data_IF_002877954241
#
_entry.id   IF_002877954241
#
_cell.length_a   1.000
_cell.length_b   1.000
_cell.length_c   1.000
_cell.angle_alpha   90.00
_cell.angle_beta   90.00
_cell.angle_gamma   90.00
#
_symmetry.space_group_name_H-M   'P 1'
#
loop_
_entity.id
_entity.type
_entity.pdbx_description
1 polymer ?
#
# COMPACT_ATOMS: atom_id res chain seq x y z
N UNK A 1 21.63 15.97 -2.94
CA UNK A 1 19.97 16.44 -3.12
C UNK A 1 19.81 17.66 -3.19
N UNK A 2 20.18 18.96 -2.64
CA UNK A 2 20.04 20.22 -2.77
C UNK A 2 20.73 20.96 -4.00
N UNK A 3 21.69 20.19 -4.55
CA UNK A 3 22.23 21.15 -5.60
C UNK A 3 21.18 20.11 -6.81
N UNK A 4 20.97 18.57 -6.76
CA UNK A 4 19.93 18.87 -8.09
C UNK A 4 18.77 18.53 -8.00
N UNK A 5 17.91 18.98 -6.86
CA UNK A 5 16.64 20.05 -6.61
C UNK A 5 16.51 21.30 -7.31
N UNK A 6 17.68 22.16 -6.81
CA UNK A 6 17.76 23.80 -7.60
C UNK A 6 18.09 22.92 -9.37
N UNK A 7 19.01 22.31 -9.64
CA UNK A 7 19.10 21.76 -10.87
C UNK A 7 17.58 21.51 -11.49
N UNK A 8 16.79 20.30 -11.05
CA UNK A 8 15.62 19.91 -11.79
C UNK A 8 14.74 21.67 -11.41
N UNK A 9 14.59 21.62 -10.81
CA UNK A 9 13.47 23.04 -10.20
C UNK A 9 14.10 24.18 -11.41
N UNK A 10 15.24 24.59 -11.87
CA UNK A 10 15.49 25.84 -12.77
C UNK A 10 15.46 25.32 -14.41
N UNK A 11 15.36 23.50 -14.29
CA UNK A 11 15.33 22.89 -15.60
C UNK A 11 13.84 22.77 -16.23
N UNK A 12 12.87 22.61 -15.10
CA UNK A 12 11.62 22.70 -15.28
C UNK A 12 10.72 24.00 -15.84
N UNK A 13 11.21 25.51 -15.42
CA UNK A 13 11.09 26.53 -15.64
C UNK A 13 11.05 27.13 -16.74
N UNK A 14 11.81 25.98 -17.67
CA UNK A 14 12.79 26.46 -19.38
C UNK A 14 11.51 25.90 -20.05
N UNK A 15 10.88 26.65 -20.97
CA UNK A 15 9.89 25.84 -22.10
C UNK A 15 10.69 25.20 -22.67
N UNK A 16 11.99 25.04 -23.00
CA UNK A 16 13.01 24.08 -24.02
C UNK A 16 12.46 22.60 -23.55
N UNK A 17 11.79 21.72 -24.59
CA UNK A 17 11.68 20.57 -24.23
C UNK A 17 12.89 19.29 -23.89
N UNK A 18 14.28 19.78 -24.18
CA UNK A 18 15.49 19.66 -23.89
C UNK A 18 15.90 19.65 -22.31
N UNK A 19 15.46 20.75 -21.87
CA UNK A 19 15.62 21.21 -20.05
C UNK A 19 14.47 20.15 -19.62
N UNK A 20 13.17 20.13 -19.73
CA UNK A 20 12.42 19.15 -19.27
C UNK A 20 12.72 17.41 -19.67
N UNK A 21 13.45 17.06 -20.77
CA UNK A 21 14.14 15.87 -20.58
C UNK A 21 15.28 16.03 -19.59
N UNK A 22 16.11 16.55 -19.35
CA UNK A 22 17.19 16.58 -18.51
C UNK A 22 16.38 16.13 -17.05
N UNK A 23 16.05 17.01 -17.02
CA UNK A 23 14.80 17.51 -15.87
C UNK A 23 14.02 16.10 -15.30
N UNK A 24 13.82 15.10 -16.53
CA UNK A 24 12.89 13.76 -16.54
C UNK A 24 13.73 13.03 -16.03
N UNK A 25 15.28 12.76 -17.00
CA UNK A 25 16.06 11.85 -16.43
C UNK A 25 17.28 11.83 -15.36
N UNK A 26 17.53 12.95 -14.99
CA UNK A 26 17.44 13.15 -13.45
C UNK A 26 16.62 12.95 -12.51
N UNK A 27 15.30 12.98 -12.85
CA UNK A 27 13.80 11.94 -11.73
C UNK A 27 13.95 10.78 -11.92
N UNK A 28 14.17 10.08 -13.08
CA UNK A 28 14.15 8.84 -13.24
C UNK A 28 15.30 7.65 -12.90
N UNK A 29 16.81 8.78 -12.48
CA UNK A 29 17.76 8.46 -12.00
C UNK A 29 17.84 8.78 -10.18
N UNK A 30 17.40 9.79 -9.70
CA UNK A 30 16.69 9.47 -8.45
C UNK A 30 15.99 8.41 -7.93
N UNK A 31 14.48 8.46 -8.99
CA UNK A 31 13.92 7.12 -8.94
C UNK A 31 14.63 5.78 -8.59
N UNK A 32 15.25 5.55 -9.97
CA UNK A 32 15.95 4.24 -10.01
C UNK A 32 17.21 3.90 -8.75
N UNK A 33 17.82 5.73 -8.17
CA UNK A 33 18.81 5.00 -7.22
C UNK A 33 17.97 4.85 -5.82
N UNK A 34 17.10 5.11 -6.10
CA UNK A 34 16.34 5.44 -4.63
C UNK A 34 15.95 4.16 -3.77
N UNK A 35 16.41 2.55 -4.79
CA UNK A 35 16.36 1.39 -4.30
C UNK A 35 17.84 1.30 -3.61
N UNK A 36 18.43 2.16 -3.57
CA UNK A 36 19.83 1.77 -2.92
C UNK A 36 19.90 3.26 -1.82
N UNK A 37 19.26 3.79 -1.64
CA UNK A 37 19.31 4.48 -0.18
C UNK A 37 19.58 3.94 0.43
N UNK A 38 21.15 4.11 1.51
CA UNK A 38 21.17 3.09 2.57
C UNK A 38 20.99 4.07 3.92
N UNK A 39 21.22 3.72 4.72
CA UNK A 39 21.55 4.10 6.42
C UNK A 39 21.55 5.61 6.40
N UNK A 40 22.34 6.06 5.14
CA UNK A 40 22.49 7.74 5.82
C UNK A 40 20.90 8.42 5.35
N UNK A 41 20.15 7.84 4.57
CA UNK A 41 18.63 8.41 4.54
C UNK A 41 17.81 7.94 5.84
N UNK A 42 17.76 6.77 6.36
CA UNK A 42 17.08 6.62 7.38
C UNK A 42 17.29 7.86 8.39
N UNK A 43 18.63 8.36 9.20
CA UNK A 43 18.33 9.45 10.10
C UNK A 43 18.15 10.77 9.44
N UNK A 44 18.02 11.30 8.52
CA UNK A 44 17.91 12.41 7.98
C UNK A 44 16.36 13.13 8.62
N UNK A 45 16.77 14.02 9.29
CA UNK A 45 15.10 15.23 9.30
C UNK A 45 14.54 15.67 8.43
N UNK A 46 13.19 15.33 7.95
CA UNK A 46 11.98 15.58 7.02
C UNK A 46 12.65 17.11 6.62
N UNK A 47 12.59 17.68 7.61
CA UNK A 47 12.30 18.80 7.31
C UNK A 47 14.21 19.92 6.48
N UNK A 48 15.00 18.55 6.68
CA UNK A 48 16.28 19.16 6.03
C UNK A 48 15.75 18.68 4.44
N UNK A 49 15.28 17.95 4.10
CA UNK A 49 14.47 17.12 2.95
C UNK A 49 13.49 17.43 2.50
N UNK A 50 13.07 19.16 2.51
CA UNK A 50 11.62 19.08 2.19
C UNK A 50 11.46 19.44 0.85
N UNK A 51 12.20 19.47 0.02
CA UNK A 51 12.52 19.82 -1.09
C UNK A 51 12.46 18.36 -2.28
N UNK A 52 12.61 16.99 -1.57
CA UNK A 52 12.01 15.99 -1.71
C UNK A 52 10.72 15.76 -1.43
N UNK A 53 10.14 16.25 -0.56
CA UNK A 53 9.14 15.57 0.00
C UNK A 53 7.95 16.57 -0.96
N UNK A 54 8.36 17.94 -1.19
CA UNK A 54 7.65 18.50 -1.97
C UNK A 54 7.71 18.33 -3.70
N UNK A 55 8.96 17.79 -4.08
CA UNK A 55 8.72 16.80 -5.61
C UNK A 55 8.09 15.79 -5.21
N UNK A 56 8.16 14.68 -4.52
CA UNK A 56 6.75 13.65 -4.06
C UNK A 56 5.57 14.16 -4.15
N UNK A 57 5.02 15.33 -3.60
CA UNK A 57 4.28 16.17 -4.04
C UNK A 57 3.42 16.55 -5.08
N UNK A 58 4.92 16.79 -6.04
CA UNK A 58 4.90 17.80 -7.18
C UNK A 58 4.57 16.51 -8.28
N UNK A 59 4.92 15.22 -8.14
CA UNK A 59 5.24 13.90 -8.78
C UNK A 59 3.56 13.02 -8.40
N UNK A 60 3.08 13.42 -6.98
CA UNK A 60 1.31 12.85 -6.89
C UNK A 60 0.62 13.43 -7.66
N UNK A 61 0.34 14.67 -7.70
CA UNK A 61 -0.45 16.15 -8.52
C UNK A 61 -0.32 16.00 -9.93
N UNK A 62 0.88 15.66 -10.34
CA UNK A 62 0.94 15.87 -11.88
C UNK A 62 0.31 14.31 -12.38
N UNK A 63 -1.02 14.58 -13.31
CA UNK A 63 -1.37 13.59 -13.83
C UNK A 63 -0.69 13.40 -15.32
N UNK A 64 0.29 13.41 -15.49
CA UNK A 64 0.98 12.63 -16.35
C UNK A 64 0.30 11.56 -17.01
N UNK A 65 -0.28 10.91 -18.35
CA UNK A 65 -0.18 9.92 -18.91
C UNK A 65 1.56 9.01 -19.22
N UNK A 66 1.51 8.11 -18.19
CA UNK A 66 2.74 7.65 -17.84
C UNK A 66 2.66 6.34 -18.50
N UNK A 67 3.98 5.47 -18.91
CA UNK A 67 3.63 3.99 -19.47
C UNK A 67 3.83 3.38 -17.95
N UNK A 68 3.23 1.81 -17.74
CA UNK A 68 3.03 1.35 -16.62
C UNK A 68 5.06 1.17 -16.34
N UNK A 69 6.08 1.32 -16.42
CA UNK A 69 6.93 1.51 -16.03
C UNK A 69 7.75 2.80 -15.36
N UNK A 70 6.53 3.72 -16.05
CA UNK A 70 7.23 4.78 -15.13
C UNK A 70 6.45 5.29 -14.14
N UNK A 71 5.30 4.49 -14.06
CA UNK A 71 3.99 4.27 -12.84
C UNK A 71 4.84 3.81 -11.58
N UNK A 72 5.29 2.11 -12.13
CA UNK A 72 5.36 1.40 -11.14
C UNK A 72 7.06 1.91 -10.27
N UNK A 73 7.82 2.56 -11.19
CA UNK A 73 9.28 3.26 -10.33
C UNK A 73 8.70 4.91 -9.49
N UNK A 74 7.53 5.40 -10.12
CA UNK A 74 6.90 6.05 -9.24
C UNK A 74 6.18 5.83 -7.99
N UNK A 75 6.01 4.66 -8.13
CA UNK A 75 5.14 3.98 -6.27
C UNK A 75 6.34 3.37 -5.61
N UNK A 76 7.94 3.08 -6.72
CA UNK A 76 8.76 2.26 -5.61
C UNK A 76 9.28 3.83 -4.95
N UNK A 77 9.78 5.01 -5.44
CA UNK A 77 10.21 6.25 -5.02
C UNK A 77 9.39 6.52 -3.91
N UNK A 78 8.21 6.25 -3.63
CA UNK A 78 7.04 6.34 -2.81
C UNK A 78 6.91 5.76 -1.56
N UNK A 79 7.34 4.25 -2.02
CA UNK A 79 7.93 3.26 -1.02
C UNK A 79 8.84 3.71 -0.09
N UNK A 80 9.81 4.20 -0.71
CA UNK A 80 10.89 4.37 -0.48
C UNK A 80 11.13 5.74 0.97
N UNK A 81 9.83 6.37 0.91
CA UNK A 81 9.67 6.81 2.28
C UNK A 81 9.40 6.46 3.21
N UNK A 82 8.85 4.93 3.41
CA UNK A 82 9.09 4.37 4.20
C UNK A 82 10.14 5.05 5.10
N UNK A 83 11.34 4.87 4.70
CA UNK A 83 12.65 5.66 5.79
C UNK A 83 12.42 6.77 6.79
N UNK A 84 11.30 7.38 6.01
CA UNK A 84 11.25 8.60 7.03
C UNK A 84 10.16 8.58 8.01
N UNK A 85 9.63 7.68 8.12
CA UNK A 85 8.21 6.27 8.80
C UNK A 85 7.41 7.75 9.37
N UNK A 86 6.92 7.85 10.80
CA UNK A 86 6.01 8.45 11.23
C UNK A 86 6.34 10.14 11.23
N UNK A 87 7.31 10.44 10.54
CA UNK A 87 8.17 11.99 10.76
C UNK A 87 6.94 12.97 10.14
N UNK A 88 6.58 12.20 8.77
CA UNK A 88 5.60 12.90 7.66
C UNK A 88 4.57 12.85 7.48
N UNK A 89 3.52 12.86 8.49
CA UNK A 89 1.83 12.66 8.32
C UNK A 89 1.48 13.18 7.42
N UNK A 90 1.55 14.51 6.68
CA UNK A 90 0.94 15.36 5.43
C UNK A 90 0.95 14.26 4.66
N UNK A 91 1.93 13.74 4.06
CA UNK A 91 2.39 13.68 2.81
C UNK A 91 1.76 11.89 2.45
N UNK A 92 1.78 11.49 3.91
CA UNK A 92 0.85 9.88 3.72
C UNK A 92 -0.34 10.09 3.59
N UNK A 93 -1.25 11.19 4.50
CA UNK A 93 -2.43 11.63 3.72
C UNK A 93 -2.35 12.01 2.25
N UNK A 94 -1.90 12.89 1.57
CA UNK A 94 -1.81 12.96 0.25
C UNK A 94 -1.72 11.62 -0.47
N UNK A 95 -0.90 10.53 -0.39
CA UNK A 95 -0.15 9.50 -1.29
C UNK A 95 -1.23 8.44 -1.30
N UNK A 96 -2.37 8.19 0.27
CA UNK A 96 -3.24 7.48 0.17
C UNK A 96 -4.35 8.27 -0.57
N UNK A 97 -5.11 9.12 -0.33
CA UNK A 97 -6.05 9.98 -1.46
C UNK A 97 -5.71 9.47 -2.80
N UNK A 98 -4.02 9.94 -3.06
CA UNK A 98 -3.79 9.24 -4.34
C UNK A 98 -3.64 7.74 -4.97
N UNK A 99 -3.69 7.37 -3.96
CA UNK A 99 -3.90 6.00 -4.25
C UNK A 99 -5.03 5.42 -4.18
N UNK A 100 -5.77 5.50 -3.71
CA UNK A 100 -7.06 5.08 -3.88
C UNK A 100 -7.88 5.25 -5.19
N UNK A 101 -7.34 6.82 -5.93
CA UNK A 101 -7.86 7.07 -7.27
C UNK A 101 -7.09 5.31 -8.66
N UNK A 102 -6.45 5.04 -8.20
CA UNK A 102 -5.11 3.95 -9.03
C UNK A 102 -5.54 2.78 -8.37
N UNK A 103 -6.12 2.24 -7.59
CA UNK A 103 -6.80 0.78 -6.96
C UNK A 103 -6.92 0.00 -8.24
N UNK A 104 -8.13 0.34 -9.28
CA UNK A 104 -8.14 -0.14 -10.45
C UNK A 104 -7.58 -0.66 -11.64
N UNK A 105 -5.87 -0.24 -11.27
CA UNK A 105 -4.85 -0.20 -12.58
C UNK A 105 -5.07 -1.56 -13.16
N UNK A 106 -4.78 -1.51 -14.57
CA UNK A 106 -4.96 -2.61 -14.91
C UNK A 106 -3.55 -3.33 -14.70
N UNK A 107 -2.37 -3.26 -14.44
CA UNK A 107 -1.16 -4.44 -14.14
C UNK A 107 -1.15 -4.12 -12.67
N UNK A 108 -0.90 -5.73 -12.16
CA UNK A 108 -1.06 -6.33 -11.36
C UNK A 108 0.14 -6.19 -10.11
N UNK A 109 1.16 -5.79 -10.51
CA UNK A 109 2.59 -5.64 -9.61
C UNK A 109 2.45 -3.67 -9.81
N UNK A 110 1.55 -2.80 -10.04
CA UNK A 110 1.17 -1.73 -9.48
C UNK A 110 -0.02 -1.92 -8.50
N UNK A 111 -0.79 -2.42 -8.66
CA UNK A 111 -1.60 -2.94 -7.47
C UNK A 111 -1.03 -3.01 -6.28
N UNK A 112 -0.02 -4.39 -6.75
CA UNK A 112 0.82 -5.24 -5.26
C UNK A 112 1.41 -3.26 -4.54
N UNK A 113 2.27 -2.82 -5.32
CA UNK A 113 2.90 -1.59 -4.62
C UNK A 113 2.08 -0.98 -4.12
N UNK A 114 0.60 -0.02 -4.74
CA UNK A 114 -0.32 0.66 -4.27
C UNK A 114 -0.37 -0.22 -3.01
N UNK A 115 -1.05 -1.24 -2.73
CA UNK A 115 -1.39 -2.19 -1.42
C UNK A 115 -0.22 -2.49 -0.57
N UNK A 116 1.17 -1.94 -1.23
CA UNK A 116 2.08 -2.14 0.37
C UNK A 116 2.02 -1.12 1.14
N UNK A 117 2.15 0.37 0.03
CA UNK A 117 1.83 1.80 0.36
C UNK A 117 0.96 1.65 1.28
N UNK A 118 -0.41 1.59 1.56
CA UNK A 118 -1.83 1.36 1.30
C UNK A 118 -1.13 1.18 3.11
N UNK A 119 -0.85 -0.15 3.48
CA UNK A 119 -0.46 -0.73 4.50
C UNK A 119 1.15 0.07 5.46
N UNK A 120 1.54 0.26 4.66
CA UNK A 120 2.78 1.45 5.55
C UNK A 120 2.23 2.62 5.91
N UNK A 121 1.44 3.06 5.12
CA UNK A 121 0.96 4.10 5.77
C UNK A 121 -0.02 4.02 6.95
N UNK A 122 -0.96 2.87 7.09
CA UNK A 122 -1.45 2.53 8.27
C UNK A 122 -1.12 2.15 9.20
N UNK A 123 0.55 1.77 9.29
CA UNK A 123 1.25 1.10 10.27
C UNK A 123 2.04 2.23 11.12
N UNK A 124 1.46 3.29 10.83
CA UNK A 124 1.89 4.44 11.77
C UNK A 124 0.14 4.90 12.88
N UNK A 125 -0.62 4.35 12.27
CA UNK A 125 -2.08 4.79 13.55
C UNK A 125 -1.67 4.22 14.44
N UNK A 126 -1.46 5.32 15.63
CA UNK A 126 -1.59 4.72 17.28
C UNK A 126 -2.25 5.69 17.79
N UNK A 127 -2.90 4.92 18.55
CA UNK A 127 -3.83 6.16 19.84
C UNK A 127 -2.78 6.13 21.04
N UNK A 128 -2.39 7.65 21.37
CA UNK A 128 -1.68 8.62 21.94
C UNK A 128 -2.26 8.22 23.41
N UNK A 129 -1.63 8.43 24.48
CA UNK A 129 -1.95 8.23 26.06
C UNK A 129 -3.32 9.32 25.94
N UNK A 130 -3.68 10.16 25.35
CA UNK A 130 -4.55 11.34 25.69
C UNK A 130 -5.79 10.70 24.92
N UNK A 131 -5.66 9.51 24.44
CA UNK A 131 -7.00 9.61 23.78
C UNK A 131 -7.19 9.93 21.69
N UNK A 132 -6.65 10.72 21.40
CA UNK A 132 -6.18 11.23 20.16
C UNK A 132 -5.51 10.20 19.93
N UNK A 133 -6.07 10.14 18.04
CA UNK A 133 -5.27 9.08 17.04
C UNK A 133 -4.58 10.77 16.71
N UNK A 134 -3.36 9.61 15.82
CA UNK A 134 -2.26 10.55 15.22
C UNK A 134 -2.58 11.41 13.62
N UNK A 135 -1.79 11.87 13.59
CA UNK A 135 -2.36 12.96 12.00
C UNK A 135 -2.17 12.10 10.75
N UNK A 136 -1.48 10.40 10.85
CA UNK A 136 -1.61 9.76 9.77
C UNK A 136 -2.95 9.28 9.29
N UNK A 137 -3.26 8.66 8.10
CA UNK A 137 -4.44 7.65 7.58
C UNK A 137 -4.89 7.29 8.80
N UNK A 138 -6.29 7.01 9.05
CA UNK A 138 -6.93 6.28 10.14
C UNK A 138 -7.31 5.01 9.68
N UNK A 139 -6.79 4.04 10.25
CA UNK A 139 -7.27 2.58 9.51
C UNK A 139 -8.63 2.21 9.76
N UNK A 140 -9.46 2.81 10.45
CA UNK A 140 -11.24 2.39 10.40
C UNK A 140 -11.74 3.12 9.31
N UNK A 141 -11.17 4.57 8.99
CA UNK A 141 -11.60 4.85 7.73
C UNK A 141 -10.95 4.15 6.42
N UNK A 142 -9.41 3.86 6.08
CA UNK A 142 -9.22 2.84 5.23
C UNK A 142 -9.87 1.96 5.18
N UNK A 143 -9.97 1.28 6.16
CA UNK A 143 -11.16 -0.34 5.99
C UNK A 143 -12.13 -0.07 5.67
N UNK A 144 -12.97 0.74 5.89
CA UNK A 144 -14.40 1.59 6.29
C UNK A 144 -14.55 2.15 4.25
N UNK A 145 -13.31 2.35 3.69
CA UNK A 145 -13.48 2.68 2.16
C UNK A 145 -13.15 1.34 1.58
N UNK A 146 -12.20 0.70 1.37
CA UNK A 146 -11.87 -1.07 1.15
C UNK A 146 -12.93 -1.49 0.95
N UNK A 147 -13.80 -1.36 2.53
CA UNK A 147 -14.98 -2.21 2.66
C UNK A 147 -16.25 -2.17 1.98
N UNK A 148 -16.90 -0.52 1.74
CA UNK A 148 -17.51 -0.18 0.97
C UNK A 148 -16.85 0.10 -0.87
N UNK A 149 -16.11 -0.25 -1.57
CA UNK A 149 -15.12 -0.51 -2.31
C UNK A 149 -16.12 -1.69 -2.95
N UNK A 150 -15.53 -3.21 -2.22
CA UNK A 150 -16.05 -4.28 -2.51
C UNK A 150 -17.70 -4.63 -2.33
N UNK A 151 -18.01 -3.47 -2.20
CA UNK A 151 -19.67 -3.44 -2.14
C UNK A 151 -20.24 -3.13 -3.35
N UNK A 152 -19.39 -2.01 -3.57
CA UNK A 152 -19.97 -0.75 -4.93
C UNK A 152 -19.87 -1.67 -6.08
N UNK A 153 -18.70 -2.37 -6.28
CA UNK A 153 -17.99 -3.35 -7.56
C UNK A 153 -19.05 -4.16 -7.91
N UNK A 154 -19.92 -4.69 -6.95
CA UNK A 154 -21.15 -5.84 -7.41
C UNK A 154 -22.24 -5.18 -8.40
N UNK A 155 -22.39 -3.53 -7.99
CA UNK A 155 -23.62 -3.20 -8.65
C UNK A 155 -23.36 -2.64 -10.08
N UNK A 156 -22.20 -2.78 -10.57
CA UNK A 156 -21.97 -1.93 -12.00
C UNK A 156 -21.67 -2.85 -12.95
N UNK A 157 -22.35 -2.65 -14.36
CA UNK A 157 -22.07 -3.07 -15.65
C UNK A 157 -20.66 -2.66 -16.32
N UNK A 158 -19.48 -2.81 -15.36
CA UNK A 158 -18.15 -2.48 -15.93
C UNK A 158 -17.98 -4.06 -16.81
N UNK A 159 -17.25 -3.58 -17.86
CA UNK A 159 -16.28 -4.75 -18.15
C UNK A 159 -15.75 -6.02 -17.37
N UNK A 160 -16.47 -7.32 -17.73
CA UNK A 160 -15.93 -8.19 -16.42
C UNK A 160 -14.19 -8.05 -15.81
N UNK A 161 -13.06 -7.58 -16.88
CA UNK A 161 -12.30 -7.73 -17.05
C UNK A 161 -11.99 -6.55 -15.79
N UNK A 162 -12.32 -5.47 -15.65
CA UNK A 162 -12.19 -3.57 -14.85
C UNK A 162 -12.64 -4.33 -13.22
N UNK A 163 -14.36 -5.14 -13.34
CA UNK A 163 -14.86 -5.14 -11.81
C UNK A 163 -13.61 -6.49 -11.38
N UNK A 164 -12.93 -7.21 -11.93
CA UNK A 164 -11.67 -8.28 -11.33
C UNK A 164 -10.92 -7.69 -11.00
N UNK A 165 -10.12 -6.74 -11.94
CA UNK A 165 -9.14 -5.65 -11.06
C UNK A 165 -9.49 -5.26 -10.16
N UNK A 166 -10.92 -5.00 -9.92
CA UNK A 166 -11.09 -3.81 -8.64
C UNK A 166 -10.91 -4.62 -7.53
N UNK A 167 -12.11 -5.45 -7.51
CA UNK A 167 -12.20 -7.14 -6.42
C UNK A 167 -10.77 -7.51 -6.19
N UNK A 168 -9.44 -7.74 -7.21
CA UNK A 168 -8.36 -8.08 -7.04
C UNK A 168 -7.62 -6.93 -6.11
N UNK A 169 -7.95 -5.54 -6.02
CA UNK A 169 -6.98 -4.32 -5.61
C UNK A 169 -7.85 -4.76 -4.25
N UNK A 170 -9.09 -4.45 -4.01
CA UNK A 170 -9.55 -4.41 -2.84
C UNK A 170 -9.32 -6.24 -1.60
N UNK A 171 -8.52 -7.37 -2.48
CA UNK A 171 -8.30 -8.30 -2.20
C UNK A 171 -6.47 -8.07 -1.50
N UNK A 172 -6.22 -7.05 -2.47
CA UNK A 172 -4.35 -6.88 -2.28
C UNK A 172 -4.74 -5.98 -1.22
N UNK A 173 -5.54 -4.63 -0.98
CA UNK A 173 -5.46 -4.26 0.39
C UNK A 173 -5.98 -4.71 1.21
N UNK A 174 -6.87 -5.34 1.55
CA UNK A 174 -7.16 -6.18 3.13
C UNK A 174 -6.09 -7.25 3.04
N UNK A 175 -5.34 -7.71 2.53
CA UNK A 175 -3.86 -8.91 2.51
C UNK A 175 -3.23 -8.04 3.38
N UNK A 176 -2.74 -6.73 2.74
CA UNK A 176 -1.90 -5.26 3.26
C UNK A 176 -2.22 -4.94 4.50
N UNK A 177 -3.55 -4.84 4.91
CA UNK A 177 -3.89 -4.80 6.17
C UNK A 177 -3.80 -6.01 7.15
N UNK A 178 -4.03 -7.36 6.95
CA UNK A 178 -3.45 -8.68 7.80
C UNK A 178 -1.90 -8.68 7.93
N UNK A 179 -1.44 -8.05 6.58
CA UNK A 179 0.21 -8.22 7.04
C UNK A 179 0.72 -6.99 7.41
N UNK A 180 0.15 -5.95 7.64
CA UNK A 180 0.93 -4.72 8.33
C UNK A 180 1.10 -4.93 10.05
N UNK A 181 0.69 -5.93 10.60
CA UNK A 181 0.73 -6.22 12.05
C UNK A 181 1.07 -7.90 12.30
N UNK A 182 2.56 -8.14 11.98
CA UNK A 182 2.77 -9.27 12.11
C UNK A 182 3.11 -9.76 13.79
N UNK A 183 2.23 -10.68 14.12
CA UNK A 183 2.75 -11.02 15.54
C UNK A 183 1.61 -10.86 16.60
N UNK A 184 0.46 -10.05 16.07
CA UNK A 184 -0.49 -9.40 16.60
C UNK A 184 -1.90 -9.49 16.02
N UNK A 185 -2.79 -9.43 17.02
CA UNK A 185 -4.14 -9.31 16.16
C UNK A 185 -5.17 -8.43 16.60
N UNK A 186 -4.69 -6.95 16.23
CA UNK A 186 -5.41 -5.57 16.39
C UNK A 186 -7.04 -6.49 16.13
N UNK A 187 -8.17 -5.38 16.87
CA UNK A 187 -9.79 -5.79 16.58
C UNK A 187 -10.40 -5.82 15.39
N UNK A 188 -9.68 -5.17 13.96
CA UNK A 188 -9.96 -5.68 12.82
C UNK A 188 -9.39 -6.41 12.12
N UNK A 189 -7.99 -6.97 12.61
CA UNK A 189 -7.78 -8.00 11.71
C UNK A 189 -8.57 -9.25 11.28
N UNK A 190 -9.47 -9.87 12.69
CA UNK A 190 -10.33 -10.97 12.51
C UNK A 190 -11.32 -10.97 11.97
N UNK A 191 -11.92 -9.73 10.86
CA UNK A 191 -12.85 -9.34 10.10
C UNK A 191 -12.43 -9.15 8.77
N UNK A 192 -11.18 -9.01 8.98
CA UNK A 192 -10.77 -8.36 7.51
C UNK A 192 -9.88 -9.86 6.54
N UNK A 193 -9.76 -10.54 7.86
CA UNK A 193 -9.36 -12.40 7.38
C UNK A 193 -10.95 -13.44 6.76
N UNK A 194 -12.28 -12.79 7.90
CA UNK A 194 -13.27 -13.22 7.35
C UNK A 194 -13.36 -12.53 5.96
N UNK A 195 -13.60 -11.78 5.63
CA UNK A 195 -13.96 -11.38 3.76
C UNK A 195 -12.83 -12.03 3.15
N UNK A 196 -11.43 -11.83 3.56
CA UNK A 196 -10.31 -12.87 2.53
C UNK A 196 -11.20 -13.90 2.11
N UNK A 197 -11.26 -14.87 3.20
CA UNK A 197 -11.67 -15.98 3.37
C UNK A 197 -13.27 -16.04 2.52
N UNK A 198 -14.05 -14.83 2.27
CA UNK A 198 -15.26 -15.14 1.58
C UNK A 198 -14.78 -14.95 -0.15
N UNK A 199 -13.83 -14.34 -0.45
CA UNK A 199 -12.95 -14.34 -1.81
C UNK A 199 -12.30 -15.27 -1.89
N UNK A 200 -11.81 -16.74 -1.18
CA UNK A 200 -11.19 -17.36 -1.46
C UNK A 200 -11.94 -18.87 -2.50
N UNK A 201 -12.92 -18.79 -3.06
CA UNK A 201 -13.31 -19.40 -4.24
C UNK A 201 -13.12 -18.52 -5.82
N UNK A 202 -13.00 -17.13 -5.69
CA UNK A 202 -13.09 -16.10 -6.84
C UNK A 202 -11.77 -16.94 -7.72
N UNK A 203 -11.86 -16.40 -8.62
CA UNK A 203 -11.35 -16.91 -9.29
C UNK A 203 -9.28 -16.77 -9.23
N UNK A 204 -8.52 -17.68 -10.22
CA UNK A 204 -6.70 -17.87 -9.83
C UNK A 204 -6.41 -16.74 -9.60
N UNK A 205 -6.24 -15.49 -10.22
CA UNK A 205 -5.91 -14.78 -9.61
C UNK A 205 -5.57 -13.94 -8.58
N UNK A 206 -6.99 -14.33 -7.91
CA UNK A 206 -7.32 -13.56 -6.57
C UNK A 206 -6.71 -14.89 -5.45
N UNK A 207 -6.98 -16.09 -5.63
CA UNK A 207 -7.01 -16.82 -5.10
C UNK A 207 -5.18 -16.97 -4.50
N UNK A 208 -4.54 -16.48 -5.24
CA UNK A 208 -3.16 -16.56 -5.11
C UNK A 208 -2.87 -15.56 -4.39
N UNK A 209 -3.17 -14.26 -4.52
CA UNK A 209 -2.74 -13.44 -3.27
C UNK A 209 -3.37 -13.77 -2.12
N UNK A 210 -4.40 -14.64 -1.61
CA UNK A 210 -4.90 -14.97 -0.78
C UNK A 210 -4.49 -16.13 -0.05
N UNK A 211 -3.85 -16.41 -0.81
CA UNK A 211 -3.09 -18.07 -0.32
C UNK A 211 -1.89 -17.64 0.34
N UNK A 212 -0.81 -16.14 -0.57
CA UNK A 212 0.15 -16.13 0.10
C UNK A 212 0.07 -15.18 0.78
N UNK A 213 -0.46 -14.52 1.55
CA UNK A 213 -1.27 -13.81 2.69
C UNK A 213 -1.59 -14.47 3.68
N UNK A 214 -2.60 -15.82 3.88
CA UNK A 214 -2.55 -16.55 4.92
C UNK A 214 -1.56 -17.66 4.63
N UNK A 215 -0.62 -17.94 4.51
CA UNK A 215 0.58 -18.23 4.53
C UNK A 215 1.59 -17.72 5.61
N UNK A 216 1.57 -16.46 4.76
CA UNK A 216 2.14 -15.56 5.69
C UNK A 216 1.54 -15.05 7.37
N UNK A 217 0.54 -14.63 6.97
CA UNK A 217 -0.72 -14.78 8.66
C UNK A 217 -0.20 -15.68 9.23
N UNK A 218 -0.40 -16.99 8.96
CA UNK A 218 -0.15 -18.39 9.74
C UNK A 218 1.54 -18.63 10.28
N UNK A 219 2.09 -17.95 9.09
CA UNK A 219 3.92 -18.33 9.25
C UNK A 219 4.20 -17.27 10.77
N UNK A 220 4.06 -16.06 10.53
CA UNK A 220 4.04 -15.08 11.30
C UNK A 220 3.41 -15.39 12.99
N UNK A 221 2.41 -15.99 12.74
CA UNK A 221 1.73 -15.76 14.09
C UNK A 221 1.36 -17.40 15.08
N UNK A 222 2.16 -18.36 14.31
CA UNK A 222 2.51 -19.55 14.61
C UNK A 222 3.00 -19.68 16.30
N UNK A 223 3.77 -19.36 16.50
CA UNK A 223 4.52 -19.42 17.65
C UNK A 223 3.69 -18.85 19.07
N UNK A 224 3.01 -17.62 18.93
CA UNK A 224 2.23 -16.85 20.07
C UNK A 224 0.68 -17.32 19.25
N UNK A 225 0.49 -19.03 18.33
CA UNK A 225 -1.19 -19.04 18.27
C UNK A 225 -2.11 -19.47 19.44
N UNK A 226 -1.79 -19.91 20.44
CA UNK A 226 -2.65 -19.98 21.50
C UNK A 226 -3.39 -18.88 22.51
N UNK A 227 -2.27 -17.43 22.11
CA UNK A 227 -3.17 -16.02 22.37
C UNK A 227 -3.82 -15.60 21.58
N UNK A 228 -3.62 -15.46 20.25
CA UNK A 228 -3.74 -15.18 19.14
C UNK A 228 -5.49 -15.43 18.84
N UNK A 229 -5.36 -16.50 19.06
CA UNK A 229 -6.89 -17.55 18.66
C UNK A 229 -8.07 -16.91 19.69
N UNK A 230 -7.67 -16.18 20.52
CA UNK A 230 -8.98 -16.08 22.15
C UNK A 230 -9.61 -14.75 21.22
N UNK A 231 -8.55 -13.96 19.88
CA UNK A 231 -8.97 -12.82 19.39
C UNK A 231 -10.09 -13.13 19.00
N UNK A 232 -10.49 -14.76 18.01
CA UNK A 232 -11.71 -14.27 16.99
C UNK A 232 -12.85 -15.44 17.52
N UNK A 233 -13.93 -15.52 17.36
CA UNK A 233 -14.92 -16.28 17.51
C UNK A 233 -14.72 -17.57 16.71
N UNK A 234 -15.26 -18.88 17.84
CA UNK A 234 -15.47 -20.07 16.90
C UNK A 234 -15.63 -20.30 15.46
N UNK A 235 -16.84 -19.54 15.15
CA UNK A 235 -17.00 -19.60 13.48
C UNK A 235 -16.04 -19.16 12.76
N UNK A 236 -15.25 -17.79 13.44
CA UNK A 236 -13.92 -17.07 12.74
C UNK A 236 -12.78 -18.49 12.63
N UNK A 237 -12.83 -19.18 13.68
CA UNK A 237 -11.43 -20.07 13.10
C UNK A 237 -12.11 -21.28 12.80
N UNK A 238 -13.44 -21.76 12.66
CA UNK A 238 -13.92 -22.68 11.89
C UNK A 238 -13.66 -22.66 10.52
N UNK A 239 -13.79 -21.19 9.84
CA UNK A 239 -13.80 -21.04 8.79
C UNK A 239 -12.41 -20.94 8.23
N UNK A 240 -11.45 -20.23 9.06
CA UNK A 240 -9.59 -20.28 8.51
C UNK A 240 -9.37 -21.64 8.72
N UNK A 241 -9.79 -22.36 9.30
CA UNK A 241 -9.61 -23.79 9.55
C UNK A 241 -9.37 -24.49 8.64
N UNK A 242 -10.89 -24.08 7.73
CA UNK A 242 -11.32 -25.28 6.81
C UNK A 242 -10.52 -24.47 5.18
N UNK A 243 -10.23 -23.18 5.48
CA UNK A 243 -9.65 -21.84 4.42
C UNK A 243 -7.89 -22.68 4.19
N UNK A 244 -7.17 -22.64 5.13
CA UNK A 244 -5.70 -22.95 5.48
C UNK A 244 -5.88 -24.57 4.88
N UNK A 245 -6.91 -25.60 5.16
CA UNK A 245 -6.57 -26.75 5.07
C UNK A 245 -6.50 -27.07 3.71
N UNK A 246 -8.06 -26.96 2.63
CA UNK A 246 -7.94 -26.45 1.75
C UNK A 246 -7.14 -25.69 0.74
N UNK A 247 -6.21 -24.63 1.23
CA UNK A 247 -4.52 -24.07 0.99
C UNK A 247 -3.40 -25.43 1.45
N UNK A 248 -3.85 -26.00 2.15
CA UNK A 248 -2.20 -26.66 2.05
C UNK A 248 -2.14 -27.75 0.95
N UNK A 249 -0.87 -27.90 0.19
CA UNK A 249 -0.27 -28.83 -0.92
C UNK A 249 -0.53 -29.98 -0.49
N UNK A 250 -1.25 -30.85 0.81
CA UNK A 250 -1.44 -31.86 1.53
C UNK A 250 -2.78 -32.27 1.11
N UNK A 251 -2.99 -32.54 -0.11
CA UNK A 251 -4.50 -33.22 -0.51
C UNK A 251 -4.40 -34.03 -1.27
#
# INVERSE_FOLDING_TARGET
MEQLYMLIHEETKEKQAGSHRVAAEIVAGVICGSKYWTLEMENKDPRRIYRLIHFIRTLINTKTMLNTFNEISRWTLITNLNEFQWRIPSIWCEINDYAKEFLDHPYKNVRESIASILSISISFDITLFNGKSTRHPNTSQFIDTIFNISDEAVGIDLEARKALNFIEAGVLGLCAIVLSSPYDIPSYVPDALMLLCEHSHDPDIIQKSIKNCLSEFRRTHHDSWHEHREQFTEDQLAVLADVLISHSYYA
#
